data_IF_840767032658
#
_entry.id   IF_840767032658
#
_cell.length_a   1.000
_cell.length_b   1.000
_cell.length_c   1.000
_cell.angle_alpha   90.00
_cell.angle_beta   90.00
_cell.angle_gamma   90.00
#
_symmetry.space_group_name_H-M   'P 1'
#
loop_
_entity.id
_entity.type
_entity.pdbx_description
1 polymer ?
#
# COMPACT_ATOMS: atom_id res chain seq x y z
N UNK A 1 10.69 5.93 17.18
CA UNK A 1 9.67 7.61 17.60
C UNK A 1 10.25 8.23 16.33
N UNK A 2 8.83 8.99 16.55
CA UNK A 2 9.33 10.43 15.30
C UNK A 2 8.46 11.71 16.10
N UNK A 3 9.40 12.55 15.98
CA UNK A 3 9.62 13.75 17.08
C UNK A 3 10.07 14.84 16.02
N UNK A 4 8.44 15.93 15.76
CA UNK A 4 8.86 16.86 14.88
C UNK A 4 7.98 18.17 15.31
N UNK A 5 8.58 19.16 15.66
CA UNK A 5 7.67 20.30 15.62
C UNK A 5 8.20 21.77 14.89
N UNK A 6 6.82 21.99 14.31
CA UNK A 6 7.03 23.03 13.43
C UNK A 6 5.74 24.30 13.96
N UNK A 7 6.13 25.09 14.61
CA UNK A 7 5.37 25.65 14.58
C UNK A 7 4.03 26.64 14.02
N UNK A 8 5.27 27.02 12.18
CA UNK A 8 4.22 27.99 11.77
C UNK A 8 3.16 27.20 10.70
N UNK A 9 3.64 25.88 10.75
CA UNK A 9 2.47 24.79 10.53
C UNK A 9 1.42 24.66 11.09
N UNK A 10 1.59 24.78 12.58
CA UNK A 10 0.90 24.39 13.65
C UNK A 10 0.94 22.60 14.01
N UNK A 11 2.36 22.29 13.36
CA UNK A 11 2.19 20.31 13.47
C UNK A 11 3.21 20.28 14.62
N UNK A 12 2.90 19.29 15.00
CA UNK A 12 3.53 18.83 16.58
C UNK A 12 3.41 17.61 16.32
N UNK A 13 4.62 16.65 16.06
CA UNK A 13 4.65 14.91 16.16
C UNK A 13 5.14 14.40 17.50
N UNK A 14 4.68 13.74 17.91
CA UNK A 14 5.36 13.04 18.98
C UNK A 14 4.71 11.40 19.11
N UNK A 15 4.83 10.42 17.92
CA UNK A 15 4.60 9.61 18.06
C UNK A 15 6.21 8.09 18.39
N UNK A 16 5.46 7.18 19.47
CA UNK A 16 6.46 6.46 19.55
C UNK A 16 6.40 4.89 18.79
N UNK A 17 7.58 4.88 18.83
CA UNK A 17 8.04 3.33 18.24
C UNK A 17 7.04 2.24 19.09
N UNK A 18 6.18 1.70 17.75
CA UNK A 18 6.14 0.19 18.34
C UNK A 18 4.47 0.54 17.93
N UNK A 19 3.76 -0.78 18.05
CA UNK A 19 2.56 -0.84 17.78
C UNK A 19 1.46 -0.14 18.64
N UNK A 20 0.88 1.03 18.45
CA UNK A 20 -0.29 1.53 19.26
C UNK A 20 -1.30 2.03 18.32
N UNK A 21 -2.58 2.40 18.90
CA UNK A 21 -3.66 2.89 18.07
C UNK A 21 -3.43 4.37 17.88
N UNK A 22 -3.66 4.55 16.76
CA UNK A 22 -3.52 5.91 15.71
C UNK A 22 -5.61 6.53 16.23
N UNK A 23 -5.88 7.49 16.96
CA UNK A 23 -6.78 8.16 16.64
C UNK A 23 -6.44 9.14 15.31
N UNK A 24 -7.55 9.82 14.91
CA UNK A 24 -7.58 10.66 13.44
C UNK A 24 -6.04 12.09 13.98
N UNK A 25 -5.54 12.66 14.38
CA UNK A 25 -5.04 13.57 14.84
C UNK A 25 -3.07 12.32 15.06
N UNK A 26 -3.15 11.40 15.12
CA UNK A 26 -2.14 10.43 15.43
C UNK A 26 -1.67 10.05 13.98
N UNK A 27 -2.78 9.70 13.66
CA UNK A 27 -3.14 9.48 12.09
C UNK A 27 -2.48 10.47 11.11
N UNK A 28 -2.56 11.72 11.30
CA UNK A 28 -2.04 12.95 10.23
C UNK A 28 -1.03 12.55 10.69
N UNK A 29 -0.22 12.94 12.15
CA UNK A 29 0.94 13.14 12.11
C UNK A 29 1.71 12.32 11.60
N UNK A 30 1.77 10.64 11.70
CA UNK A 30 2.22 9.49 11.07
C UNK A 30 1.96 9.57 9.77
N UNK A 31 1.33 10.38 9.07
CA UNK A 31 1.22 10.24 7.54
C UNK A 31 2.43 11.24 7.06
N UNK A 32 2.27 12.48 8.31
CA UNK A 32 3.08 13.63 7.86
C UNK A 32 4.59 13.45 8.24
N UNK A 33 5.28 12.96 8.96
CA UNK A 33 6.35 12.57 9.59
C UNK A 33 7.35 12.30 8.47
N UNK A 34 8.26 13.15 8.20
CA UNK A 34 9.41 12.77 7.21
C UNK A 34 11.07 13.04 7.71
N UNK A 35 11.11 14.07 8.58
CA UNK A 35 12.10 14.49 9.44
C UNK A 35 11.53 15.00 10.52
N UNK A 36 12.68 14.65 11.67
CA UNK A 36 13.04 15.18 13.39
C UNK A 36 13.54 16.58 12.96
N UNK A 37 13.23 17.13 14.22
CA UNK A 37 14.29 18.20 14.54
C UNK A 37 15.60 18.44 14.70
N UNK A 38 16.60 19.23 15.31
CA UNK A 38 17.67 18.82 15.51
C UNK A 38 18.10 17.56 16.34
N UNK A 39 18.83 16.95 16.50
CA UNK A 39 18.87 15.81 17.58
C UNK A 39 17.87 14.42 17.76
N UNK A 40 16.84 14.87 16.65
CA UNK A 40 15.79 13.33 16.32
C UNK A 40 15.95 13.00 14.79
N UNK A 41 15.92 11.54 14.88
CA UNK A 41 16.18 11.31 13.27
C UNK A 41 15.08 11.05 12.22
N UNK A 42 14.70 11.53 11.30
CA UNK A 42 13.81 11.25 10.30
C UNK A 42 13.95 10.00 9.49
N UNK A 43 13.52 9.67 8.60
CA UNK A 43 13.58 8.72 7.38
C UNK A 43 14.82 8.72 7.51
N UNK A 44 15.61 7.81 7.09
CA UNK A 44 16.59 7.55 6.01
C UNK A 44 16.88 7.77 4.63
N UNK A 45 15.94 7.65 4.34
CA UNK A 45 15.06 7.85 2.42
C UNK A 45 14.59 9.44 2.76
N UNK A 46 14.47 9.73 3.55
CA UNK A 46 13.81 10.70 2.94
C UNK A 46 12.22 11.28 2.96
N UNK A 47 12.19 11.49 1.87
CA UNK A 47 10.28 11.66 1.15
C UNK A 47 10.15 10.36 0.89
N UNK A 48 10.96 9.42 0.03
CA UNK A 48 10.63 7.98 -0.16
C UNK A 48 10.22 7.53 1.22
N UNK A 49 10.99 7.25 2.35
CA UNK A 49 10.27 6.51 3.76
C UNK A 49 8.95 7.37 4.07
N UNK A 50 8.72 8.50 3.86
CA UNK A 50 7.43 9.12 3.71
C UNK A 50 6.38 8.26 3.32
N UNK A 51 6.65 8.42 1.96
CA UNK A 51 5.60 7.61 0.58
C UNK A 51 5.19 6.09 1.19
N UNK A 52 6.53 5.73 1.48
CA UNK A 52 6.63 3.63 2.28
C UNK A 52 5.14 4.13 3.67
N UNK A 53 5.44 4.90 4.28
CA UNK A 53 4.94 5.03 5.82
C UNK A 53 3.28 5.13 5.34
N UNK A 54 3.18 6.44 4.42
CA UNK A 54 1.86 6.45 3.94
C UNK A 54 1.06 4.67 3.28
N UNK A 55 2.14 4.26 2.65
CA UNK A 55 1.47 3.16 2.26
C UNK A 55 1.39 1.95 2.92
N UNK A 56 1.78 1.63 4.22
CA UNK A 56 1.57 0.38 5.35
C UNK A 56 0.65 1.36 6.12
N UNK A 57 0.15 2.42 6.28
CA UNK A 57 -0.72 3.35 6.64
C UNK A 57 -1.96 2.88 6.12
N UNK A 58 -2.04 3.20 5.00
CA UNK A 58 -3.35 2.75 3.90
C UNK A 58 -3.38 1.33 4.18
N UNK A 59 -2.92 0.19 3.67
CA UNK A 59 -2.59 -0.92 3.96
C UNK A 59 -3.26 -1.35 5.20
N UNK A 60 -2.49 -0.82 6.33
CA UNK A 60 -3.32 -1.11 7.92
C UNK A 60 -4.63 -0.75 8.02
N UNK A 61 -4.95 0.41 7.22
CA UNK A 61 -6.49 1.11 7.28
C UNK A 61 -7.11 0.15 6.84
N UNK A 62 -6.52 -0.50 5.22
CA UNK A 62 -7.88 -1.56 4.80
C UNK A 62 -8.06 -2.72 5.27
N UNK A 63 -7.02 -3.52 6.04
CA UNK A 63 -6.96 -4.61 6.65
C UNK A 63 -7.77 -4.49 8.07
N UNK A 64 -7.66 -3.14 8.50
CA UNK A 64 -8.60 -3.09 9.33
C UNK A 64 -10.30 -3.15 9.58
N UNK A 65 -10.13 -2.14 8.06
CA UNK A 65 -11.79 -1.59 7.49
C UNK A 65 -13.01 -2.27 6.72
N UNK A 66 -11.79 -3.23 6.17
CA UNK A 66 -12.22 -4.03 5.57
C UNK A 66 -13.25 -5.64 6.38
N UNK A 67 -12.92 -5.16 7.60
CA UNK A 67 -13.50 -6.40 8.37
C UNK A 67 -15.21 -6.75 8.48
N UNK A 68 -15.51 -7.83 8.55
CA UNK A 68 -17.35 -7.66 8.47
C UNK A 68 -17.73 -6.59 9.63
N UNK A 69 -17.38 -6.30 10.55
CA UNK A 69 -17.95 -5.64 11.99
C UNK A 69 -18.16 -4.10 11.18
N UNK A 70 -17.05 -3.59 10.30
CA UNK A 70 -17.02 -2.49 9.70
C UNK A 70 -18.00 -1.87 8.46
N UNK A 71 -18.29 -3.21 7.53
CA UNK A 71 -18.40 -3.24 6.49
C UNK A 71 -20.61 -2.93 6.64
N UNK A 72 -20.67 -3.26 8.26
CA UNK A 72 -22.41 -2.57 8.74
C UNK A 72 -22.57 -1.30 8.45
N UNK A 73 -20.96 -0.34 8.94
CA UNK A 73 -21.18 0.68 8.70
C UNK A 73 -20.83 1.89 7.59
N UNK A 74 -20.89 1.16 6.52
CA UNK A 74 -20.80 1.61 5.18
C UNK A 74 -21.23 2.58 4.78
N UNK A 75 -22.06 3.17 5.00
CA UNK A 75 -22.82 4.14 4.92
C UNK A 75 -22.19 5.60 5.46
N UNK A 76 -21.37 5.38 6.70
CA UNK A 76 -20.90 6.67 7.59
C UNK A 76 -19.73 6.39 6.70
N UNK A 77 -18.77 5.68 6.27
CA UNK A 77 -17.65 5.78 5.68
C UNK A 77 -17.68 6.32 4.69
N UNK A 78 -18.86 5.86 3.75
CA UNK A 78 -19.24 6.51 2.40
C UNK A 78 -19.62 8.11 2.32
N UNK A 79 -20.02 8.47 3.96
CA UNK A 79 -20.06 9.81 3.88
C UNK A 79 -18.98 10.45 4.33
N UNK A 80 -18.10 10.25 5.72
CA UNK A 80 -16.87 10.62 5.49
C UNK A 80 -15.83 10.69 3.75
N UNK A 81 -15.83 10.07 3.26
CA UNK A 81 -14.91 9.77 1.41
C UNK A 81 -15.70 10.84 1.12
N UNK A 82 -17.14 11.04 1.02
CA UNK A 82 -17.42 12.03 -0.25
C UNK A 82 -17.44 13.29 0.39
N UNK A 83 -17.29 13.42 1.89
CA UNK A 83 -16.82 14.83 2.46
C UNK A 83 -15.55 15.27 2.12
N UNK A 84 -14.69 14.24 2.10
CA UNK A 84 -13.04 14.54 2.09
C UNK A 84 -12.54 14.75 0.86
N UNK A 85 -13.10 13.39 -0.14
CA UNK A 85 -12.19 13.01 -1.24
C UNK A 85 -13.26 13.58 -2.16
N UNK A 86 -12.34 14.18 -3.17
CA UNK A 86 -13.23 14.82 -4.94
C UNK A 86 -12.48 13.82 -5.69
N UNK A 87 -13.81 13.01 -6.24
CA UNK A 87 -13.51 12.02 -7.50
C UNK A 87 -14.14 12.03 -8.47
N UNK A 88 -14.06 11.70 -9.59
CA UNK A 88 -15.07 11.79 -10.62
C UNK A 88 -15.95 9.87 -10.48
N UNK A 89 -15.86 9.39 -9.41
CA UNK A 89 -16.85 8.03 -9.11
C UNK A 89 -17.71 8.70 -8.05
N UNK A 90 -18.85 7.35 -9.23
CA UNK A 90 -19.93 7.82 -8.41
C UNK A 90 -20.91 7.41 -7.70
N UNK A 91 -21.44 7.55 -6.59
CA UNK A 91 -22.40 6.66 -5.88
C UNK A 91 -23.13 5.51 -6.52
N UNK A 92 -23.47 5.31 -7.83
CA UNK A 92 -24.02 4.55 -8.57
C UNK A 92 -22.50 3.13 -9.57
N UNK A 93 -21.28 3.67 -9.26
CA UNK A 93 -20.20 3.33 -9.49
C UNK A 93 -19.67 2.56 -8.52
N UNK A 94 -20.24 3.16 -7.10
CA UNK A 94 -19.79 2.47 -5.53
C UNK A 94 -20.64 1.09 -5.63
N UNK A 95 -21.72 0.95 -5.63
CA UNK A 95 -22.97 0.06 -5.76
C UNK A 95 -22.54 -0.48 -6.61
N UNK A 96 -22.14 -0.27 -8.18
CA UNK A 96 -22.19 -1.23 -8.92
C UNK A 96 -20.53 -2.25 -8.90
N UNK A 97 -19.89 -1.76 -8.16
CA UNK A 97 -18.76 -2.54 -7.50
C UNK A 97 -18.66 -3.13 -6.06
N UNK A 98 -19.57 -2.42 -5.01
CA UNK A 98 -19.95 -3.31 -4.19
C UNK A 98 -19.53 -5.04 -3.54
N UNK A 99 -19.99 -5.84 -4.76
CA UNK A 99 -19.78 -7.05 -4.68
C UNK A 99 -18.30 -7.40 -4.97
N UNK A 100 -17.42 -6.67 -5.62
CA UNK A 100 -16.32 -6.86 -5.49
C UNK A 100 -15.61 -6.70 -3.98
N UNK A 101 -15.72 -5.24 -3.46
CA UNK A 101 -15.32 -4.67 -2.76
C UNK A 101 -14.75 -5.53 -1.30
N UNK A 102 -16.17 -6.06 -1.65
CA UNK A 102 -16.61 -6.70 -0.17
C UNK A 102 -15.57 -8.12 0.00
N UNK A 103 -15.37 -8.62 -1.47
CA UNK A 103 -14.29 -9.37 -1.47
C UNK A 103 -12.49 -9.32 -1.34
N UNK A 104 -12.72 -8.15 -1.76
CA UNK A 104 -11.18 -7.28 -1.50
C UNK A 104 -10.50 -7.54 0.01
N UNK A 105 -9.39 -7.97 0.32
CA UNK A 105 -8.45 -8.46 1.07
C UNK A 105 -7.55 -7.44 1.40
N UNK A 106 -6.85 -7.05 2.63
CA UNK A 106 -5.41 -6.17 2.94
C UNK A 106 -4.80 -7.05 1.85
N UNK A 107 -4.36 -8.15 1.23
CA UNK A 107 -3.27 -8.62 0.88
C UNK A 107 -3.37 -8.58 -1.13
N UNK A 108 -4.97 -8.34 -1.26
CA UNK A 108 -4.97 -7.48 -2.37
C UNK A 108 -4.97 -6.53 -3.03
N UNK A 109 -4.52 -5.80 -1.98
CA UNK A 109 -3.93 -4.29 -2.01
C UNK A 109 -2.13 -4.48 -2.11
N UNK A 110 -2.02 -4.19 -4.08
CA UNK A 110 -0.74 -3.87 -3.88
C UNK A 110 -0.11 -2.43 -3.81
N UNK A 111 0.73 -2.17 -3.86
CA UNK A 111 1.05 -0.97 -3.55
C UNK A 111 2.33 -0.77 -4.37
N UNK A 112 3.01 0.16 -5.30
CA UNK A 112 4.07 0.83 -5.58
C UNK A 112 4.34 1.98 -5.79
N UNK A 113 5.99 2.17 -5.76
CA UNK A 113 6.08 3.44 -6.13
C UNK A 113 7.27 3.39 -7.46
N UNK A 114 7.26 4.54 -8.21
CA UNK A 114 7.75 4.74 -9.63
C UNK A 114 9.35 4.99 -8.65
N UNK A 115 10.23 4.32 -9.65
CA UNK A 115 11.47 4.01 -9.68
C UNK A 115 12.09 5.65 -9.91
N UNK A 116 12.99 5.88 -9.09
CA UNK A 116 13.51 7.44 -9.05
C UNK A 116 15.05 7.63 -7.98
N UNK A 117 15.58 8.67 -8.23
CA UNK A 117 16.98 8.86 -7.64
C UNK A 117 16.71 10.35 -7.34
N UNK A 118 16.64 10.44 -5.81
CA UNK A 118 17.00 11.65 -5.04
C UNK A 118 18.16 12.48 -5.43
N UNK A 119 17.80 14.15 -6.50
CA UNK A 119 19.14 14.37 -6.05
C UNK A 119 18.90 16.11 -6.40
N UNK A 120 20.16 16.74 -6.04
CA UNK A 120 20.11 18.35 -5.98
C UNK A 120 20.06 19.01 -7.10
N UNK A 121 19.50 19.54 -7.48
CA UNK A 121 19.23 20.38 -8.71
C UNK A 121 19.00 21.99 -8.64
N UNK A 122 20.17 22.98 -8.32
CA UNK A 122 20.02 23.99 -8.13
C UNK A 122 19.93 24.42 -6.68
N UNK A 123 20.27 23.59 -5.93
CA UNK A 123 20.32 23.52 -4.35
C UNK A 123 18.47 23.56 -3.47
N UNK A 124 17.82 22.70 -4.55
CA UNK A 124 16.38 22.02 -4.41
C UNK A 124 16.44 20.54 -4.45
N UNK A 125 16.04 19.92 -3.59
CA UNK A 125 16.27 18.50 -3.67
C UNK A 125 14.92 18.10 -4.76
N UNK A 126 15.17 16.90 -5.20
CA UNK A 126 14.17 16.36 -6.48
C UNK A 126 14.15 15.21 -6.30
N UNK A 127 13.29 13.89 -7.02
CA UNK A 127 13.47 12.78 -7.35
C UNK A 127 13.26 12.55 -8.17
N UNK A 128 14.29 12.66 -9.65
CA UNK A 128 14.27 12.40 -10.69
C UNK A 128 14.03 10.56 -11.00
N UNK A 129 13.06 10.87 -11.73
CA UNK A 129 11.90 9.55 -12.39
C UNK A 129 13.18 8.58 -13.41
N UNK A 130 13.40 7.36 -12.75
CA UNK A 130 13.98 6.30 -13.86
C UNK A 130 12.65 6.44 -14.94
N UNK A 131 12.74 6.65 -16.24
CA UNK A 131 11.86 6.41 -17.32
C UNK A 131 11.73 5.00 -17.74
N UNK A 132 13.00 4.15 -17.68
CA UNK A 132 12.89 3.25 -18.22
C UNK A 132 12.21 2.40 -17.50
N UNK A 133 12.75 2.07 -15.84
CA UNK A 133 12.54 1.20 -14.95
C UNK A 133 10.69 1.49 -14.58
N UNK A 134 10.47 3.05 -14.89
CA UNK A 134 8.64 3.67 -14.81
C UNK A 134 7.92 2.52 -15.62
N UNK A 135 8.38 2.27 -17.21
CA UNK A 135 7.60 1.99 -18.19
C UNK A 135 7.78 0.32 -17.98
N UNK A 136 8.61 -0.70 -17.02
CA UNK A 136 8.62 -1.76 -17.15
C UNK A 136 7.99 -1.74 -15.76
N UNK A 137 8.28 -1.30 -15.03
CA UNK A 137 7.19 -1.44 -13.60
C UNK A 137 5.23 -1.43 -14.29
N UNK A 138 5.39 -0.21 -14.89
CA UNK A 138 3.46 -0.19 -15.79
C UNK A 138 3.24 -1.13 -16.82
N UNK A 139 4.53 -1.51 -17.40
CA UNK A 139 4.02 -2.54 -17.84
C UNK A 139 3.72 -3.88 -17.31
N UNK A 140 4.58 -4.45 -16.74
CA UNK A 140 4.52 -5.48 -15.45
C UNK A 140 3.33 -5.44 -14.84
N UNK A 141 2.46 -4.59 -13.69
CA UNK A 141 1.82 -4.30 -13.20
C UNK A 141 0.04 -4.15 -13.51
N UNK A 142 0.24 -3.46 -14.90
CA UNK A 142 -1.10 -2.85 -15.36
C UNK A 142 -1.19 -3.47 -17.16
N UNK A 143 -0.87 -4.25 -17.26
CA UNK A 143 -0.64 -4.97 -19.24
C UNK A 143 -2.08 -6.37 -18.62
N UNK A 144 -2.60 -6.19 -19.33
CA UNK A 144 -3.83 -7.06 -19.46
C UNK A 144 -3.09 -8.44 -19.33
N UNK A 145 -2.33 -8.98 -19.59
CA UNK A 145 -1.23 -9.87 -19.12
C UNK A 145 -0.71 -10.10 -18.03
N UNK A 146 -1.06 -9.47 -17.09
CA UNK A 146 0.04 -9.23 -15.96
C UNK A 146 -0.42 -10.41 -15.04
N UNK A 147 -2.21 -10.27 -14.82
CA UNK A 147 -2.88 -11.35 -14.00
C UNK A 147 -3.00 -12.53 -14.46
N UNK A 148 -2.39 -13.08 -15.26
CA UNK A 148 -2.22 -14.57 -16.09
C UNK A 148 -0.54 -14.69 -15.56
N UNK A 149 -0.10 -14.33 -15.09
CA UNK A 149 1.63 -14.59 -14.66
C UNK A 149 1.94 -14.69 -13.08
N UNK A 150 0.64 -14.67 -12.62
CA UNK A 150 0.65 -14.98 -10.66
C UNK A 150 -0.39 -16.18 -10.73
N UNK A 151 -0.67 -16.95 -11.60
CA UNK A 151 -1.42 -18.34 -11.40
C UNK A 151 -0.46 -19.48 -12.13
N UNK A 152 0.37 -19.32 -12.64
CA UNK A 152 1.66 -20.48 -13.06
C UNK A 152 2.50 -20.74 -12.11
N UNK A 153 2.69 -20.19 -11.10
CA UNK A 153 3.69 -21.15 -10.40
C UNK A 153 3.39 -21.60 -9.13
N UNK A 154 2.18 -22.61 -9.10
CA UNK A 154 1.65 -23.57 -8.00
C UNK A 154 1.32 -24.53 -8.73
N UNK A 155 1.54 -24.91 -9.84
CA UNK A 155 1.33 -26.60 -10.70
C UNK A 155 2.89 -27.26 -11.12
N UNK A 156 3.71 -27.60 -10.18
CA UNK A 156 4.67 -28.54 -10.25
C UNK A 156 5.43 -28.78 -9.48
N UNK A 157 4.61 -30.23 -8.42
CA UNK A 157 5.03 -31.34 -7.84
C UNK A 157 3.85 -32.06 -7.95
N UNK A 158 3.60 -32.83 -9.14
CA UNK A 158 3.44 -34.28 -8.37
C UNK A 158 3.68 -34.89 -9.79
N UNK A 159 4.63 -35.94 -10.17
CA UNK A 159 4.90 -36.88 -11.07
C UNK A 159 5.74 -38.04 -10.51
N UNK A 160 4.75 -38.64 -9.83
CA UNK A 160 5.04 -40.20 -9.09
C UNK A 160 5.62 -41.13 -10.36
N UNK A 161 6.45 -41.67 -10.00
CA UNK A 161 6.87 -42.87 -10.92
C UNK A 161 6.11 -43.87 -10.07
N UNK A 162 5.31 -44.97 -11.12
CA UNK A 162 4.58 -45.90 -10.61
C UNK A 162 5.09 -47.37 -11.90
N UNK A 163 6.20 -47.31 -12.31
CA UNK A 163 6.81 -48.77 -12.52
C UNK A 163 6.15 -50.06 -11.86
N UNK A 164 5.40 -50.85 -12.21
CA UNK A 164 5.41 -52.11 -11.85
C UNK A 164 5.27 -53.11 -12.83
N UNK A 165 5.79 -53.83 -13.22
CA UNK A 165 6.86 -54.90 -14.18
C UNK A 165 5.66 -56.08 -13.36
N UNK A 166 4.81 -57.13 -14.18
CA UNK A 166 4.45 -58.34 -13.89
C UNK A 166 5.26 -58.92 -14.83
N UNK A 167 5.68 -59.92 -13.97
CA UNK A 167 6.08 -61.67 -14.97
C UNK A 167 5.83 -62.27 -14.15
N UNK A 168 4.79 -63.54 -15.25
CA UNK A 168 4.14 -64.35 -14.95
C UNK A 168 5.39 -65.27 -14.11
N UNK A 169 4.12 -66.65 -13.34
CA UNK A 169 4.36 -68.07 -13.77
C UNK A 169 3.86 -68.83 -12.69
N UNK A 170 2.66 -69.39 -13.09
CA UNK A 170 2.59 -70.87 -12.68
C UNK A 170 1.15 -70.92 -11.89
#
# INVERSE_FOLDING_TARGET
DMKYDDPAQNLHIDLKKGMQHLDGQAAHDFVRFRKGNPGHKGYATGDLGRIQAQQEFIKALVAQKLQPKYLLKVNEIFDVIRSNVRTNYTAKDLLRHLGAIKKITSDDVKMYQLPGTPQMIGGVSYVVCDEAATAELVDTVFSPDADDADGAADSSTDGSNGSTSKSDKK
#
